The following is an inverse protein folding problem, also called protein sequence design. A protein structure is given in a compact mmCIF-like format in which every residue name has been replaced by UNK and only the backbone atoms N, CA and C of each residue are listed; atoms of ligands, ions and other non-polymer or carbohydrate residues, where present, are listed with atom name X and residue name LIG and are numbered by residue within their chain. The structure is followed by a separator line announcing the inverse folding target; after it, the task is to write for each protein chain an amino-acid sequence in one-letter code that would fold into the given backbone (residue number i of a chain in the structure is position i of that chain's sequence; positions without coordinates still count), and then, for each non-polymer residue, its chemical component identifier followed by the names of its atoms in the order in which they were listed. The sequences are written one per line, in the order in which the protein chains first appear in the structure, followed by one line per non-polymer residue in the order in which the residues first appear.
data_IF_950710097981
#
_entry.id   IF_950710097981
#
_cell.length_a   1.000
_cell.length_b   1.000
_cell.length_c   1.000
_cell.angle_alpha   90.00
_cell.angle_beta   90.00
_cell.angle_gamma   90.00
#
_symmetry.space_group_name_H-M   'P 1'
#
loop_
_entity.id
_entity.type
_entity.pdbx_description
1 polymer ?
#
# COMPACT_ATOMS: atom_id res chain seq x y z
N UNK A 1 25.67 2.70 56.52
CA UNK A 1 25.23 1.19 57.09
C UNK A 1 25.66 0.43 55.83
N UNK A 2 26.46 -0.48 55.63
CA UNK A 2 26.71 -1.14 54.61
C UNK A 2 25.22 -1.57 53.96
N UNK A 3 25.07 -1.84 52.52
CA UNK A 3 23.53 -2.49 51.88
C UNK A 3 24.08 -3.51 51.96
N UNK A 4 22.80 -4.84 52.23
CA UNK A 4 23.42 -6.04 51.55
C UNK A 4 23.66 -6.38 50.32
N UNK A 5 24.22 -7.19 49.65
CA UNK A 5 24.29 -7.73 48.48
C UNK A 5 22.49 -8.04 48.14
N UNK A 6 22.68 -7.87 46.60
CA UNK A 6 20.60 -8.09 46.61
C UNK A 6 20.61 -9.77 46.13
N UNK A 7 21.29 -10.77 45.90
CA UNK A 7 21.42 -11.60 46.39
C UNK A 7 21.68 -12.08 47.54
N UNK A 8 20.38 -12.68 47.90
CA UNK A 8 19.79 -12.59 49.76
C UNK A 8 20.41 -14.31 49.98
N UNK A 9 21.46 -14.86 49.13
CA UNK A 9 22.46 -16.08 50.17
C UNK A 9 23.54 -15.46 50.05
N UNK A 10 23.55 -14.20 49.31
CA UNK A 10 25.20 -14.07 49.73
C UNK A 10 25.55 -13.06 51.31
N UNK A 11 26.45 -13.40 51.78
CA UNK A 11 27.21 -13.19 52.97
C UNK A 11 27.70 -11.60 53.01
N UNK A 12 28.14 -11.22 51.73
CA UNK A 12 28.88 -10.14 51.57
C UNK A 12 28.17 -8.91 51.38
N UNK A 13 29.09 -8.17 52.33
CA UNK A 13 27.77 -6.68 51.78
C UNK A 13 28.25 -5.81 50.48
N UNK A 14 27.43 -5.13 49.86
CA UNK A 14 27.76 -4.79 48.55
C UNK A 14 29.05 -3.49 48.74
N UNK A 15 29.56 -4.12 47.57
CA UNK A 15 30.20 -3.33 47.40
C UNK A 15 30.15 -1.70 46.37
N UNK A 16 29.45 -2.22 45.43
CA UNK A 16 29.03 -1.50 44.01
C UNK A 16 27.37 -1.58 44.16
N UNK A 17 27.04 -0.24 43.35
CA UNK A 17 25.81 -0.20 42.54
C UNK A 17 25.93 -0.31 41.32
N UNK A 18 24.98 -1.09 40.96
CA UNK A 18 24.97 -1.22 39.33
C UNK A 18 23.75 0.02 39.15
N UNK A 19 23.99 1.04 38.28
CA UNK A 19 23.47 1.59 37.63
C UNK A 19 22.68 1.56 36.67
N UNK A 20 22.31 0.93 35.89
CA UNK A 20 21.69 0.71 35.09
C UNK A 20 20.65 -0.24 35.39
N UNK A 21 20.65 -1.10 36.72
CA UNK A 21 19.96 -2.05 37.14
C UNK A 21 19.06 -1.22 38.62
N UNK A 22 19.56 0.00 39.24
CA UNK A 22 19.41 0.43 40.44
C UNK A 22 19.54 -0.62 41.84
N UNK A 23 20.79 -1.84 41.43
CA UNK A 23 20.67 -3.19 42.47
C UNK A 23 22.05 -2.75 42.90
N UNK A 24 22.27 -3.38 44.37
CA UNK A 24 23.27 -2.96 44.77
C UNK A 24 24.58 -4.93 45.07
N UNK A 25 25.36 -4.95 44.94
CA UNK A 25 26.46 -6.21 44.36
C UNK A 25 27.27 -6.39 45.31
N UNK A 26 28.05 -7.57 45.78
CA UNK A 26 29.47 -7.66 45.60
C UNK A 26 29.78 -7.94 45.28
N UNK A 27 31.54 -7.84 45.35
CA UNK A 27 32.35 -7.91 43.54
C UNK A 27 31.96 -8.69 43.18
N UNK A 28 32.02 -9.88 43.62
CA UNK A 28 32.29 -11.20 42.81
C UNK A 28 30.47 -11.51 41.84
N UNK A 29 29.46 -10.84 42.43
CA UNK A 29 28.21 -10.73 42.11
C UNK A 29 28.08 -9.80 41.02
N UNK A 30 28.51 -8.89 41.03
CA UNK A 30 28.63 -7.93 39.87
C UNK A 30 29.37 -8.17 38.44
N UNK A 31 30.58 -9.24 39.23
CA UNK A 31 31.68 -9.42 37.56
C UNK A 31 30.49 -10.59 36.58
N UNK A 32 30.06 -11.54 37.90
CA UNK A 32 28.77 -11.99 37.06
C UNK A 32 27.67 -12.22 36.38
N UNK A 33 26.84 -10.56 36.95
CA UNK A 33 26.05 -9.92 36.92
C UNK A 33 26.20 -8.79 35.00
N UNK A 34 27.60 -8.70 35.59
CA UNK A 34 28.30 -7.83 34.18
C UNK A 34 28.22 -9.42 33.00
N UNK A 35 28.74 -10.20 33.22
CA UNK A 35 28.98 -11.46 32.41
C UNK A 35 28.09 -12.03 32.21
N UNK A 36 27.05 -11.76 32.48
CA UNK A 36 25.28 -12.70 32.01
C UNK A 36 25.22 -11.32 31.21
N UNK A 37 24.69 -10.20 31.98
CA UNK A 37 24.32 -9.27 30.40
C UNK A 37 25.26 -9.27 29.20
N UNK A 38 26.15 -9.01 29.42
CA UNK A 38 27.15 -9.44 28.20
C UNK A 38 26.66 -10.71 27.13
N UNK A 39 26.63 -11.81 27.91
CA UNK A 39 26.10 -13.23 27.24
C UNK A 39 24.37 -13.09 26.53
N UNK A 40 24.34 -12.02 26.40
CA UNK A 40 22.78 -12.34 26.24
C UNK A 40 23.26 -11.26 25.36
N UNK A 41 23.84 -10.75 24.59
CA UNK A 41 24.54 -9.85 23.12
C UNK A 41 24.41 -10.72 22.23
N UNK A 42 24.95 -11.86 22.29
CA UNK A 42 25.54 -13.16 21.48
C UNK A 42 24.17 -13.69 20.65
N UNK A 43 22.80 -14.11 21.71
CA UNK A 43 22.16 -14.53 21.17
C UNK A 43 21.32 -13.63 20.44
N UNK A 44 21.31 -12.35 20.97
CA UNK A 44 20.52 -11.16 20.19
C UNK A 44 21.25 -11.26 18.62
N UNK A 45 22.64 -10.92 19.00
CA UNK A 45 23.10 -11.36 17.57
C UNK A 45 22.89 -12.17 16.55
N UNK A 46 23.20 -13.31 16.77
CA UNK A 46 22.54 -14.53 15.95
C UNK A 46 21.16 -14.63 15.52
N UNK A 47 20.23 -14.14 16.38
CA UNK A 47 18.67 -13.76 16.03
C UNK A 47 18.56 -12.40 14.83
N UNK A 48 19.48 -12.00 14.91
CA UNK A 48 19.63 -10.73 14.08
C UNK A 48 20.16 -11.13 12.77
N UNK A 49 21.20 -11.57 12.60
CA UNK A 49 21.60 -12.59 11.38
C UNK A 49 20.80 -13.40 10.82
N UNK A 50 19.93 -13.95 11.92
CA UNK A 50 19.02 -15.17 11.25
C UNK A 50 17.85 -14.52 10.83
N UNK A 51 17.69 -13.23 11.07
CA UNK A 51 16.43 -12.40 10.57
C UNK A 51 16.95 -11.53 8.99
N UNK A 52 18.00 -11.70 8.96
CA UNK A 52 18.92 -10.98 7.94
C UNK A 52 19.20 -11.90 6.73
N UNK A 53 19.55 -13.57 7.14
CA UNK A 53 19.29 -14.29 6.08
C UNK A 53 17.92 -14.70 5.27
N UNK A 54 16.76 -14.77 6.76
CA UNK A 54 15.94 -14.87 6.00
C UNK A 54 14.82 -13.55 5.02
N UNK A 55 15.84 -12.62 5.57
CA UNK A 55 15.18 -11.13 4.49
C UNK A 55 15.74 -11.19 2.84
N UNK A 56 17.27 -11.84 2.77
CA UNK A 56 17.39 -12.35 2.08
C UNK A 56 17.10 -13.42 1.20
N UNK A 57 16.85 -14.33 1.56
CA UNK A 57 15.99 -15.52 1.27
C UNK A 57 14.33 -14.85 1.03
N UNK A 58 13.76 -13.98 1.04
CA UNK A 58 12.75 -13.67 0.42
C UNK A 58 12.92 -13.59 -1.30
N UNK A 59 12.15 -13.97 -1.79
CA UNK A 59 12.31 -14.19 -3.44
C UNK A 59 11.40 -13.30 -4.05
N UNK A 60 11.89 -11.54 -3.59
CA UNK A 60 11.34 -10.83 -4.06
C UNK A 60 10.67 -10.41 -5.47
N UNK A 61 11.48 -11.20 -6.45
CA UNK A 61 11.26 -11.48 -8.38
C UNK A 61 9.97 -12.32 -8.03
N UNK A 62 9.71 -13.37 -7.39
CA UNK A 62 8.66 -13.67 -7.38
C UNK A 62 7.48 -13.09 -6.90
N UNK A 63 7.85 -12.25 -5.98
CA UNK A 63 6.34 -11.04 -5.60
C UNK A 63 5.85 -10.34 -6.52
N UNK A 64 7.01 -9.44 -7.23
CA UNK A 64 6.89 -8.75 -8.01
C UNK A 64 5.99 -9.14 -9.56
N UNK A 65 6.94 -10.86 -10.14
CA UNK A 65 6.18 -11.32 -11.08
C UNK A 65 4.62 -11.88 -10.94
N UNK A 66 4.23 -12.05 -9.65
CA UNK A 66 2.91 -12.57 -9.25
C UNK A 66 2.06 -11.22 -8.77
N UNK A 67 2.36 -10.09 -8.91
CA UNK A 67 1.76 -8.67 -8.92
C UNK A 67 1.01 -8.34 -10.28
N UNK A 68 2.31 -8.79 -10.89
CA UNK A 68 2.50 -8.26 -12.70
C UNK A 68 1.38 -9.23 -13.31
N UNK A 69 1.29 -10.42 -12.65
CA UNK A 69 0.42 -11.14 -13.45
C UNK A 69 -1.22 -11.10 -13.15
N UNK A 70 -1.10 -10.78 -11.69
CA UNK A 70 -2.46 -10.09 -11.45
C UNK A 70 -2.70 -8.70 -12.02
N UNK A 71 -1.64 -7.70 -12.34
CA UNK A 71 -2.45 -6.58 -12.94
C UNK A 71 -2.71 -7.00 -15.03
N UNK A 72 -2.00 -7.89 -15.64
CA UNK A 72 -2.26 -8.83 -16.48
C UNK A 72 -3.10 -9.46 -16.63
N UNK A 73 -3.84 -10.20 -15.81
CA UNK A 73 -4.95 -10.61 -15.79
C UNK A 73 -6.07 -9.52 -15.85
N UNK A 74 -5.59 -8.75 -14.90
CA UNK A 74 -6.92 -7.47 -15.29
C UNK A 74 -6.95 -6.64 -16.68
N UNK A 75 -5.63 -6.43 -16.92
CA UNK A 75 -5.84 -6.24 -18.38
C UNK A 75 -6.79 -6.76 -18.93
N UNK A 76 -6.47 -7.94 -19.42
CA UNK A 76 -7.13 -8.97 -20.32
C UNK A 76 -8.52 -8.78 -19.89
N UNK A 77 -9.10 -8.75 -18.94
CA UNK A 77 -9.93 -9.26 -18.40
C UNK A 77 -11.11 -7.61 -18.82
N UNK A 78 -10.46 -6.68 -18.97
CA UNK A 78 -10.77 -5.56 -19.07
C UNK A 78 -11.42 -5.07 -20.48
N UNK A 79 -9.98 -6.24 -21.23
CA UNK A 79 -10.17 -5.80 -22.54
C UNK A 79 -11.45 -7.05 -23.18
N UNK A 80 -11.95 -7.63 -22.75
CA UNK A 80 -12.75 -8.78 -22.95
C UNK A 80 -14.16 -8.30 -22.44
N UNK A 81 -14.36 -7.17 -21.75
CA UNK A 81 -15.46 -6.73 -21.23
C UNK A 81 -15.78 -5.45 -22.00
N UNK A 82 -14.61 -5.09 -22.47
CA UNK A 82 -14.91 -3.84 -23.61
C UNK A 82 -15.59 -4.28 -24.64
N UNK A 83 -15.07 -5.64 -25.52
CA UNK A 83 -15.46 -6.07 -26.42
C UNK A 83 -16.67 -6.77 -26.61
N UNK A 84 -16.72 -7.30 -25.43
CA UNK A 84 -18.39 -7.86 -25.03
C UNK A 84 -19.56 -6.87 -24.79
N UNK A 85 -19.40 -5.28 -24.16
CA UNK A 85 -19.93 -4.64 -24.90
C UNK A 85 -20.05 -3.91 -25.56
N UNK A 86 -18.77 -4.06 -26.59
CA UNK A 86 -19.39 -3.48 -28.31
C UNK A 86 -19.92 -4.43 -28.91
N UNK A 87 -20.26 -5.65 -28.99
CA UNK A 87 -20.93 -6.67 -29.41
C UNK A 87 -22.27 -6.40 -29.19
N UNK A 88 -22.88 -6.33 -27.68
CA UNK A 88 -23.71 -5.83 -27.44
C UNK A 88 -24.55 -4.71 -28.06
N UNK A 89 -23.61 -3.66 -28.24
CA UNK A 89 -24.46 -2.49 -28.95
C UNK A 89 -24.02 -2.30 -30.21
N UNK A 90 -24.03 -3.25 -30.76
CA UNK A 90 -24.17 -3.78 -32.53
C UNK A 90 -24.84 -4.42 -32.65
N UNK A 91 -25.15 -5.69 -31.87
CA UNK A 91 -26.91 -6.52 -31.78
C UNK A 91 -27.96 -5.32 -31.60
N UNK A 92 -27.96 -4.55 -30.61
CA UNK A 92 -28.78 -2.89 -30.38
C UNK A 92 -29.07 -2.31 -31.34
N UNK A 93 -27.78 -1.82 -32.34
CA UNK A 93 -28.06 -1.09 -33.14
C UNK A 93 -28.76 -1.91 -34.44
N UNK A 94 -28.35 -3.45 -34.90
CA UNK A 94 -28.96 -4.11 -35.93
C UNK A 94 -30.46 -4.04 -35.65
N UNK A 95 -30.96 -4.53 -34.15
CA UNK A 95 -32.21 -4.56 -33.74
C UNK A 95 -33.10 -3.54 -34.57
N UNK A 96 -32.49 -2.51 -33.67
CA UNK A 96 -32.93 -1.08 -33.90
C UNK A 96 -33.08 -0.57 -35.43
N UNK A 97 -32.34 -1.45 -36.41
CA UNK A 97 -32.29 -0.44 -37.74
C UNK A 97 -33.39 -1.63 -38.14
N UNK A 98 -33.28 -3.47 -38.02
CA UNK A 98 -34.32 -3.91 -38.50
C UNK A 98 -36.01 -3.62 -38.33
N UNK A 99 -36.34 -3.40 -36.76
CA UNK A 99 -37.08 -3.01 -36.18
C UNK A 99 -37.94 -1.76 -37.14
N UNK A 100 -37.21 -0.57 -37.64
CA UNK A 100 -37.51 0.54 -38.69
C UNK A 100 -37.79 -0.02 -39.74
N UNK A 101 -37.32 -1.06 -40.46
CA UNK A 101 -37.21 -1.97 -41.86
C UNK A 101 -38.40 -2.25 -41.60
N UNK A 102 -38.93 -3.26 -40.55
CA UNK A 102 -40.22 -4.04 -40.45
C UNK A 102 -40.98 -3.19 -40.65
N UNK A 103 -41.69 -2.35 -39.51
CA UNK A 103 -42.35 -1.31 -39.57
C UNK A 103 -42.58 -0.39 -41.61
N UNK A 104 -41.82 -0.36 -41.77
CA UNK A 104 -42.07 0.33 -43.26
C UNK A 104 -42.16 -0.99 -44.01
N UNK A 105 -42.18 -1.57 -44.34
CA UNK A 105 -42.62 -3.21 -45.05
C UNK A 105 -44.09 -3.75 -44.58
N UNK A 106 -44.34 -3.71 -43.69
CA UNK A 106 -45.89 -3.48 -42.98
C UNK A 106 -46.49 -1.89 -43.29
N UNK A 107 -45.67 -1.04 -43.61
CA UNK A 107 -47.08 0.20 -44.27
C UNK A 107 -47.01 0.11 -45.61
N UNK A 108 -45.87 -0.70 -46.15
CA UNK A 108 -46.18 -1.07 -47.59
C UNK A 108 -47.07 -2.52 -47.48
N UNK A 109 -46.78 -3.01 -46.97
CA UNK A 109 -48.46 -4.12 -47.47
C UNK A 109 -49.89 -3.76 -47.11
N UNK A 110 -49.68 -3.03 -46.41
CA UNK A 110 -51.37 -2.08 -45.63
C UNK A 110 -51.69 -1.88 -47.16
N UNK A 111 -50.63 -0.27 -47.74
CA UNK A 111 -51.19 0.16 -49.27
C UNK A 111 -51.30 -0.79 -50.00
N UNK A 112 -50.38 -1.93 -50.21
CA UNK A 112 -51.12 -3.27 -51.16
C UNK A 112 -52.17 -3.23 -51.23
N UNK A 113 -52.68 -4.14 -49.65
CA UNK A 113 -53.88 -4.41 -49.83
C UNK A 113 -55.02 -3.36 -49.62
N UNK A 114 -55.01 -2.57 -49.75
CA UNK A 114 -55.92 -1.65 -50.04
C UNK A 114 -56.29 -1.45 -51.44
N UNK A 115 -54.85 -1.18 -51.96
CA UNK A 115 -55.02 -0.78 -53.33
C UNK A 115 -55.35 -2.35 -54.69
N UNK A 116 -55.21 -3.51 -53.61
CA UNK A 116 -55.83 -4.72 -54.21
C UNK A 116 -57.60 -4.83 -54.00
N UNK A 117 -58.04 -4.11 -52.81
CA UNK A 117 -59.48 -4.17 -52.54
C UNK A 117 -59.85 -3.32 -53.87
N UNK A 118 -59.55 -2.40 -53.64
CA UNK A 118 -60.25 -0.93 -54.31
C UNK A 118 -59.98 -1.16 -55.95
N UNK A 119 -59.48 -2.48 -56.55
CA UNK A 119 -59.48 -2.74 -57.91
C UNK A 119 -59.91 -3.75 -57.41
N UNK A 120 -60.49 -4.78 -56.69
CA UNK A 120 -61.47 -5.90 -57.05
C UNK A 120 -62.46 -5.44 -56.58
N UNK A 121 -62.88 -4.24 -56.01
CA UNK A 121 -64.28 -3.63 -56.03
C UNK A 121 -64.78 -2.56 -57.17
N UNK A 122 -63.80 -2.34 -57.79
CA UNK A 122 -64.02 -1.24 -59.21
C UNK A 122 -64.79 0.50 -58.57
N UNK A 123 -64.46 0.51 -57.12
CA UNK A 123 -65.37 1.61 -56.93
C UNK A 123 -64.26 2.58 -56.09
N UNK A 124 -62.87 2.71 -56.75
CA UNK A 124 -62.07 3.90 -56.55
C UNK A 124 -62.64 4.87 -56.65
N UNK A 125 -62.84 5.94 -55.55
CA UNK A 125 -63.20 7.19 -55.78
C UNK A 125 -62.15 8.18 -56.57
N UNK A 126 -62.14 9.59 -56.63
CA UNK A 126 -61.02 10.32 -57.03
C UNK A 126 -59.85 10.67 -55.63
N UNK A 127 -60.92 10.71 -54.33
CA UNK A 127 -60.34 10.96 -52.81
C UNK A 127 -59.28 9.96 -52.98
N UNK A 128 -59.83 8.94 -53.07
CA UNK A 128 -58.86 7.21 -52.60
C UNK A 128 -57.98 7.39 -53.41
N UNK A 129 -57.29 7.44 -54.81
CA UNK A 129 -56.33 7.58 -55.66
C UNK A 129 -55.57 8.41 -54.72
N UNK A 130 -56.37 10.18 -54.92
CA UNK A 130 -55.64 11.47 -54.09
C UNK A 130 -54.64 10.73 -53.12
N UNK A 131 -55.22 10.01 -52.04
CA UNK A 131 -54.92 9.85 -50.69
C UNK A 131 -53.78 8.71 -50.53
N UNK A 132 -54.31 7.54 -51.42
CA UNK A 132 -53.15 6.97 -51.88
C UNK A 132 -51.58 7.25 -52.32
N UNK A 133 -51.77 8.46 -53.30
CA UNK A 133 -50.61 9.25 -53.92
C UNK A 133 -49.45 9.75 -52.99
N UNK A 134 -50.38 10.48 -52.36
CA UNK A 134 -49.94 11.14 -50.84
C UNK A 134 -49.17 10.26 -50.01
N UNK A 135 -49.89 9.26 -49.51
CA UNK A 135 -49.31 8.14 -48.65
C UNK A 135 -48.10 7.26 -49.12
N UNK A 136 -47.63 7.00 -50.66
CA UNK A 136 -47.02 6.24 -51.15
C UNK A 136 -46.09 7.76 -51.31
N UNK A 137 -46.17 8.52 -51.46
CA UNK A 137 -45.26 9.57 -51.88
C UNK A 137 -44.40 9.79 -50.62
N UNK A 138 -45.26 10.06 -49.36
CA UNK A 138 -44.67 9.81 -48.17
C UNK A 138 -43.89 8.84 -47.66
N UNK A 139 -44.27 7.52 -47.73
CA UNK A 139 -43.46 6.35 -47.79
C UNK A 139 -42.72 6.57 -48.22
N UNK A 140 -42.36 7.16 -49.25
CA UNK A 140 -41.15 6.83 -50.33
C UNK A 140 -39.92 8.08 -49.95
N UNK A 141 -40.57 9.30 -49.46
CA UNK A 141 -39.28 9.97 -48.71
C UNK A 141 -39.23 10.22 -47.58
N UNK A 142 -39.66 8.82 -46.66
CA UNK A 142 -39.56 8.08 -45.19
C UNK A 142 -38.25 7.45 -45.78
N UNK A 143 -38.50 6.22 -46.31
CA UNK A 143 -37.28 5.71 -47.29
C UNK A 143 -35.84 6.11 -47.82
N UNK A 144 -36.03 7.32 -48.31
CA UNK A 144 -35.07 7.99 -48.96
C UNK A 144 -34.65 8.53 -47.57
N UNK A 145 -35.09 8.58 -46.43
CA UNK A 145 -34.38 9.66 -45.65
C UNK A 145 -33.90 8.56 -44.70
N UNK A 146 -34.68 7.15 -44.70
CA UNK A 146 -33.48 6.20 -43.88
C UNK A 146 -32.62 5.92 -44.41
N UNK A 147 -32.39 6.08 -46.02
CA UNK A 147 -31.38 5.68 -46.47
C UNK A 147 -30.38 6.50 -46.76
N UNK A 148 -30.62 7.80 -46.48
CA UNK A 148 -29.64 9.15 -46.00
C UNK A 148 -29.62 8.98 -44.75
N UNK A 149 -30.28 9.25 -44.10
CA UNK A 149 -29.52 9.16 -42.54
C UNK A 149 -29.06 8.12 -41.88
N UNK A 150 -27.56 8.21 -41.62
CA UNK A 150 -27.00 7.16 -40.76
C UNK A 150 -27.20 7.88 -39.47
N UNK A 151 -27.12 6.20 -38.78
CA UNK A 151 -28.09 6.05 -37.40
C UNK A 151 -27.11 6.86 -36.53
N UNK A 152 -27.59 8.16 -35.72
CA UNK A 152 -26.46 9.04 -35.01
C UNK A 152 -26.15 7.89 -34.25
N UNK A 153 -25.06 8.11 -33.82
CA UNK A 153 -23.90 7.12 -32.30
C UNK A 153 -23.99 8.56 -31.58
N UNK A 154 -24.27 8.73 -30.72
CA UNK A 154 -23.41 9.28 -29.34
C UNK A 154 -22.53 8.15 -28.56
N UNK A 155 -21.60 8.79 -28.85
CA UNK A 155 -20.37 7.58 -28.14
C UNK A 155 -19.52 8.70 -26.83
N UNK A 156 -19.61 7.70 -25.52
CA UNK A 156 -18.96 9.15 -24.79
C UNK A 156 -17.25 8.28 -24.43
N UNK A 157 -16.36 9.18 -24.42
CA UNK A 157 -15.29 8.62 -23.85
C UNK A 157 -15.21 7.57 -22.19
N UNK A 158 -14.06 6.91 -22.59
CA UNK A 158 -13.95 6.07 -21.20
C UNK A 158 -12.89 6.37 -20.26
N UNK A 159 -13.27 6.64 -19.41
CA UNK A 159 -12.13 7.45 -18.16
C UNK A 159 -11.74 6.24 -17.43
N UNK A 160 -10.47 6.21 -17.07
CA UNK A 160 -9.91 5.01 -16.14
C UNK A 160 -9.85 5.79 -14.90
N UNK A 161 -10.33 5.95 -14.04
CA UNK A 161 -10.01 6.44 -12.53
C UNK A 161 -8.46 5.59 -12.20
N UNK A 162 -7.71 6.56 -11.40
CA UNK A 162 -6.66 5.81 -11.11
C UNK A 162 -6.92 5.13 -8.95
N UNK A 163 -8.10 5.50 -8.66
CA UNK A 163 -8.35 4.21 -8.02
C UNK A 163 -9.14 3.10 -8.00
N UNK A 164 -8.65 2.47 -9.72
CA UNK A 164 -8.96 1.53 -9.64
C UNK A 164 -7.73 0.67 -9.72
N UNK A 165 -6.78 0.95 -8.89
CA UNK A 165 -5.50 0.10 -8.75
C UNK A 165 -4.84 1.03 -7.87
N UNK A 166 -4.69 0.53 -6.66
CA UNK A 166 -4.02 0.63 -5.04
C UNK A 166 -2.70 -0.29 -5.00
N UNK A 167 -1.50 0.65 -5.49
CA UNK A 167 -0.33 0.09 -5.01
C UNK A 167 0.02 0.04 -3.63
N UNK A 168 -0.01 -0.19 -2.62
CA UNK A 168 0.26 0.43 -1.08
C UNK A 168 1.91 0.18 -0.68
N UNK A 169 2.39 1.55 -0.62
CA UNK A 169 3.90 0.95 -0.22
C UNK A 169 3.37 1.00 1.48
N UNK A 170 3.65 -0.38 2.28
CA UNK A 170 3.24 -0.43 3.62
C UNK A 170 4.38 0.09 4.54
N UNK A 171 4.59 1.40 4.86
CA UNK A 171 5.55 2.15 5.63
C UNK A 171 5.33 1.82 7.13
N UNK A 172 4.85 0.95 7.21
CA UNK A 172 4.12 -0.08 8.34
C UNK A 172 5.21 -0.35 9.33
N UNK A 173 5.80 0.35 10.41
CA UNK A 173 6.27 0.43 11.24
C UNK A 173 8.04 1.17 10.83
N UNK A 174 8.09 2.18 10.60
CA UNK A 174 9.26 3.09 10.69
C UNK A 174 10.50 2.06 12.44
N UNK A 175 10.97 1.48 12.09
CA UNK A 175 11.66 1.19 13.10
C UNK A 175 12.30 2.21 13.67
N UNK A 176 12.24 3.05 15.17
CA UNK A 176 13.08 4.30 15.67
C UNK A 176 14.21 3.80 16.84
N UNK A 177 15.15 3.63 16.21
CA UNK A 177 16.33 3.41 17.36
C UNK A 177 16.61 4.51 18.14
N UNK A 178 16.22 6.01 17.92
CA UNK A 178 16.13 6.99 19.16
C UNK A 178 15.45 6.33 20.42
N UNK A 179 14.80 5.06 20.50
CA UNK A 179 14.05 4.29 21.33
C UNK A 179 15.37 3.92 22.42
N UNK A 180 16.42 3.52 21.52
CA UNK A 180 17.07 2.59 22.55
C UNK A 180 17.91 4.03 23.22
N UNK A 181 18.27 3.71 24.61
CA UNK A 181 19.02 4.02 25.56
C UNK A 181 21.10 4.05 24.71
N UNK A 182 21.35 5.37 24.80
CA UNK A 182 22.77 5.41 24.11
C UNK A 182 23.66 4.86 24.82
N UNK A 183 24.80 4.04 23.89
CA UNK A 183 25.81 3.40 24.61
C UNK A 183 26.40 4.20 25.64
N UNK A 184 26.32 5.19 25.71
CA UNK A 184 26.89 5.81 27.21
C UNK A 184 25.51 6.43 27.93
N UNK A 185 25.83 6.60 28.84
CA UNK A 185 25.13 7.32 30.10
C UNK A 185 26.13 8.08 30.76
N UNK A 186 25.82 9.29 30.36
CA UNK A 186 26.66 10.87 31.53
C UNK A 186 25.92 10.18 32.88
N UNK A 187 26.44 9.91 33.90
CA UNK A 187 26.06 10.50 35.32
C UNK A 187 26.21 11.58 35.58
N UNK A 188 25.27 12.19 36.33
CA UNK A 188 25.52 13.76 37.00
C UNK A 188 25.13 13.29 38.36
N UNK A 189 26.58 13.82 38.93
CA UNK A 189 26.95 13.57 39.85
C UNK A 189 26.11 15.22 40.79
N UNK A 190 25.96 15.24 41.91
CA UNK A 190 24.98 16.04 42.46
C UNK A 190 26.12 16.79 42.51
N UNK A 191 26.12 18.54 42.82
CA UNK A 191 26.89 19.23 42.52
C UNK A 191 27.62 19.73 43.93
N UNK A 192 28.26 19.14 44.82
CA UNK A 192 28.22 18.86 46.41
C UNK A 192 29.78 18.75 46.34
N UNK A 193 30.78 19.50 45.83
CA UNK A 193 31.97 19.66 46.31
C UNK A 193 32.72 18.62 46.58
N UNK A 194 32.54 17.43 45.23
CA UNK A 194 33.69 16.16 45.16
C UNK A 194 34.20 16.50 43.51
N UNK A 195 35.29 16.54 43.15
CA UNK A 195 35.76 16.68 42.02
C UNK A 195 35.60 14.70 41.46
N UNK A 196 34.89 15.01 40.15
CA UNK A 196 35.13 13.69 39.81
C UNK A 196 36.03 12.33 39.84
N UNK A 197 36.20 11.51 40.76
CA UNK A 197 37.29 10.52 40.62
C UNK A 197 37.23 10.11 39.93
N UNK A 198 37.87 9.17 38.84
CA UNK A 198 37.53 7.62 38.35
C UNK A 198 38.57 7.07 38.65
N UNK A 199 38.87 6.09 39.22
CA UNK A 199 40.42 5.13 39.68
C UNK A 199 39.88 3.91 38.68
N UNK A 200 41.28 3.33 37.97
CA UNK A 200 41.58 2.30 38.55
C UNK A 200 42.31 1.45 39.42
N UNK A 201 42.38 0.48 39.44
CA UNK A 201 44.11 -0.32 40.68
C UNK A 201 45.33 0.31 40.31
N UNK A 202 45.08 0.97 39.38
CA UNK A 202 46.98 1.38 39.15
C UNK A 202 47.25 3.06 39.40
N UNK A 203 45.93 3.97 39.38
CA UNK A 203 45.56 4.99 38.94
C UNK A 203 44.54 5.62 39.28
N UNK A 204 44.63 7.12 39.73
CA UNK A 204 43.51 7.93 39.82
C UNK A 204 43.32 8.87 39.07
N UNK A 205 41.91 9.52 38.29
CA UNK A 205 41.46 10.41 37.21
C UNK A 205 40.65 11.55 38.26
N UNK A 206 41.61 12.75 38.42
CA UNK A 206 41.24 13.83 39.36
C UNK A 206 40.76 14.53 38.37
N UNK A 207 39.63 15.35 38.32
CA UNK A 207 39.20 16.52 37.85
C UNK A 207 39.79 17.39 38.62
N UNK A 208 40.54 18.89 38.27
CA UNK A 208 40.84 19.54 39.01
C UNK A 208 40.54 21.08 38.24
N UNK A 209 39.58 21.88 38.86
CA UNK A 209 39.09 23.09 38.57
C UNK A 209 39.14 23.81 36.68
N UNK A 210 39.94 22.95 36.02
CA UNK A 210 39.69 22.48 34.41
C UNK A 210 40.51 21.58 33.69
N UNK A 211 41.59 20.96 34.28
CA UNK A 211 42.12 19.59 33.81
C UNK A 211 41.77 18.73 34.55
N UNK A 212 42.07 17.50 33.52
CA UNK A 212 41.82 16.11 34.05
C UNK A 212 43.29 15.46 34.17
N UNK A 213 43.57 15.52 35.18
CA UNK A 213 45.57 14.91 35.90
C UNK A 213 44.93 13.17 36.10
N UNK A 214 45.44 12.59 35.13
CA UNK A 214 45.77 11.30 35.81
C UNK A 214 47.43 11.07 37.00
N UNK A 215 46.93 10.56 38.15
CA UNK A 215 47.58 10.13 39.34
C UNK A 215 47.94 9.13 39.34
N UNK A 216 48.98 8.80 39.96
CA UNK A 216 49.61 7.31 40.12
C UNK A 216 49.21 6.73 42.14
N UNK A 217 49.74 5.80 42.23
CA UNK A 217 49.29 5.36 43.70
C UNK A 217 50.07 6.25 44.59
N UNK A 218 50.78 7.03 44.40
CA UNK A 218 52.00 8.00 45.18
C UNK A 218 51.28 9.27 45.36
N UNK A 219 50.31 9.63 44.56
CA UNK A 219 49.77 10.92 44.43
C UNK A 219 50.54 11.66 43.34
N UNK A 220 51.53 10.69 42.18
CA UNK A 220 52.09 11.59 41.47
C UNK A 220 51.62 12.01 39.88
N UNK A 221 51.38 13.02 39.45
CA UNK A 221 50.79 13.47 37.98
C UNK A 221 51.59 12.94 36.89
N UNK A 222 50.93 11.49 36.55
CA UNK A 222 51.45 11.04 35.04
C UNK A 222 51.01 11.96 34.15
N UNK A 223 49.87 12.51 33.83
CA UNK A 223 49.37 13.15 32.26
C UNK A 223 48.29 14.39 33.12
N UNK A 224 48.29 15.43 32.45
CA UNK A 224 47.62 16.12 32.56
C UNK A 224 46.77 16.60 30.95
#
# INVERSE_FOLDING_TARGET
MAQPCVIATCKHASQTLCYGCNQHFCREHMIEHDLSLNSQLNPLSDEINALGERLKSINLENAIENSHKKLEQWRIDCHKTIDYFFEQKCHELDRCIRKKMEKKREEINRIRTKLSDLIREQEATHKDIDLLTITVRDLEREINKIEQTSFQIEIKSLVLDDSLIHIENSDINHFDLISLSSVHKTINYPRENWAPFACNNHHLLIHQETNLCLVDQNLNIIKQ
#
